data_IF_623633078246
#
_entry.id   IF_623633078246
#
_cell.length_a   1.000
_cell.length_b   1.000
_cell.length_c   1.000
_cell.angle_alpha   90.00
_cell.angle_beta   90.00
_cell.angle_gamma   90.00
#
_symmetry.space_group_name_H-M   'P 1'
#
loop_
_entity.id
_entity.type
_entity.pdbx_description
1 polymer ?
#
# COMPACT_ATOMS: atom_id res chain seq x y z
N UNK A 1 -16.81 -13.81 -14.79
CA UNK A 1 -17.90 -12.80 -13.29
C UNK A 1 -17.84 -13.39 -12.36
N UNK A 2 -16.76 -13.95 -12.06
CA UNK A 2 -16.83 -14.50 -10.53
C UNK A 2 -15.92 -13.72 -9.34
N UNK A 3 -17.48 -13.07 -8.07
CA UNK A 3 -16.90 -12.71 -7.41
C UNK A 3 -16.73 -13.24 -6.34
N UNK A 4 -15.60 -13.41 -5.75
CA UNK A 4 -14.59 -13.95 -4.89
C UNK A 4 -15.51 -13.61 -3.70
N UNK A 5 -16.63 -13.93 -2.91
CA UNK A 5 -17.12 -14.26 -1.78
C UNK A 5 -17.49 -15.37 -0.93
N UNK A 6 -15.96 -15.21 -0.46
CA UNK A 6 -15.70 -16.57 0.61
C UNK A 6 -16.22 -15.82 2.05
N UNK A 7 -17.70 -15.76 2.07
CA UNK A 7 -18.34 -15.40 3.95
C UNK A 7 -17.36 -15.74 4.44
N UNK A 8 -17.33 -14.96 5.70
CA UNK A 8 -16.33 -15.33 6.63
C UNK A 8 -16.86 -14.72 8.47
N UNK A 9 -17.71 -15.51 9.03
CA UNK A 9 -18.06 -14.81 10.29
C UNK A 9 -16.86 -14.71 11.43
N UNK A 10 -16.55 -13.27 11.93
CA UNK A 10 -15.41 -13.43 12.36
C UNK A 10 -15.91 -12.49 13.51
N UNK A 11 -15.58 -13.29 14.91
CA UNK A 11 -15.57 -12.13 16.25
C UNK A 11 -14.58 -10.98 16.54
N UNK A 12 -14.78 -9.78 16.43
CA UNK A 12 -14.25 -8.67 16.80
C UNK A 12 -14.32 -7.54 17.71
N UNK A 13 -13.54 -6.91 18.36
CA UNK A 13 -13.49 -5.62 19.14
C UNK A 13 -13.42 -4.37 18.28
N UNK A 14 -13.79 -3.52 19.07
CA UNK A 14 -13.86 -2.15 18.05
C UNK A 14 -13.32 -1.25 19.13
N UNK A 15 -12.36 -0.59 18.36
CA UNK A 15 -11.76 0.29 19.31
C UNK A 15 -10.93 1.67 18.30
N UNK A 16 -10.58 2.72 19.07
CA UNK A 16 -10.36 4.17 18.70
C UNK A 16 -8.42 3.90 17.94
N UNK A 17 -7.92 4.14 16.92
CA UNK A 17 -6.44 4.41 16.88
C UNK A 17 -5.91 5.86 16.35
N UNK A 18 -5.28 6.70 16.55
CA UNK A 18 -4.45 7.30 16.17
C UNK A 18 -3.25 7.13 15.63
N UNK A 19 -3.29 7.14 14.08
CA UNK A 19 -2.13 6.62 12.92
C UNK A 19 -1.42 8.06 12.78
N UNK A 20 -0.11 7.57 12.80
CA UNK A 20 0.68 8.56 11.97
C UNK A 20 1.60 7.64 11.12
N UNK A 21 2.34 8.25 10.13
CA UNK A 21 3.35 7.44 9.07
C UNK A 21 4.65 7.44 9.30
N UNK A 22 4.82 5.98 9.20
CA UNK A 22 6.72 5.94 9.91
C UNK A 22 7.70 6.22 9.15
N UNK A 23 7.57 7.64 8.50
CA UNK A 23 8.75 8.22 7.84
C UNK A 23 9.68 9.44 8.90
N UNK A 24 10.77 9.56 8.45
CA UNK A 24 11.88 10.18 9.28
C UNK A 24 11.33 11.57 9.76
N UNK A 25 9.57 12.26 9.14
CA UNK A 25 9.05 13.49 9.19
C UNK A 25 7.82 12.80 10.08
N UNK A 26 8.02 13.52 11.02
CA UNK A 26 6.39 13.76 11.89
C UNK A 26 5.86 14.02 11.26
N UNK A 27 4.85 13.21 10.29
CA UNK A 27 3.40 13.49 10.10
C UNK A 27 2.23 13.94 10.61
N UNK A 28 1.42 14.59 10.08
CA UNK A 28 0.15 15.26 11.32
C UNK A 28 -0.55 13.83 11.17
N UNK A 29 -1.12 13.45 13.24
CA UNK A 29 -1.90 12.28 13.34
C UNK A 29 -3.30 11.78 12.83
N UNK A 30 -3.65 10.59 12.56
CA UNK A 30 -4.86 10.76 12.24
C UNK A 30 -5.50 9.51 12.86
N UNK A 31 -6.76 10.08 13.43
CA UNK A 31 -8.06 9.48 14.01
C UNK A 31 -8.59 8.73 12.97
N UNK A 32 -8.31 7.18 13.48
CA UNK A 32 -9.37 6.20 12.89
C UNK A 32 -10.60 5.76 13.85
N UNK A 33 -11.96 6.11 13.87
CA UNK A 33 -12.84 5.80 15.01
C UNK A 33 -13.48 4.36 14.42
N UNK A 34 -13.68 3.27 15.42
CA UNK A 34 -14.22 2.57 14.83
C UNK A 34 -13.77 1.40 14.56
N UNK A 35 -12.01 1.27 14.37
CA UNK A 35 -11.52 0.17 13.67
C UNK A 35 -11.76 -1.30 14.25
N UNK A 36 -11.92 -2.36 13.43
CA UNK A 36 -12.16 -4.11 14.10
C UNK A 36 -11.08 -4.33 14.21
N UNK A 37 -10.40 -5.21 15.63
CA UNK A 37 -9.33 -6.13 15.66
C UNK A 37 -10.39 -7.75 15.41
N UNK A 38 -9.01 -8.14 14.51
CA UNK A 38 -9.46 -9.91 14.37
C UNK A 38 -8.17 -10.21 14.87
N UNK A 39 -8.33 -11.21 15.32
CA UNK A 39 -7.11 -12.01 15.85
C UNK A 39 -5.91 -12.78 15.06
N UNK A 40 -6.55 -13.03 13.85
CA UNK A 40 -5.88 -13.49 12.72
C UNK A 40 -6.04 -12.58 10.97
N UNK A 41 -4.89 -12.06 10.74
CA UNK A 41 -5.27 -11.36 9.26
C UNK A 41 -4.81 -12.63 8.95
N UNK A 42 -5.60 -13.16 7.60
CA UNK A 42 -5.60 -14.11 6.77
C UNK A 42 -4.40 -14.08 5.38
N UNK A 43 -3.27 -13.76 5.52
CA UNK A 43 -2.45 -13.23 4.39
C UNK A 43 -1.03 -12.93 5.08
N UNK A 44 -0.16 -14.02 4.41
CA UNK A 44 1.57 -13.90 4.82
C UNK A 44 1.88 -12.68 3.57
N UNK A 45 2.62 -12.02 3.87
CA UNK A 45 3.13 -11.28 2.46
C UNK A 45 4.74 -11.72 2.64
N UNK A 46 4.80 -12.81 2.08
CA UNK A 46 6.40 -13.00 1.88
C UNK A 46 6.77 -12.65 0.13
N UNK A 47 7.53 -12.42 0.16
CA UNK A 47 8.27 -11.12 -0.98
C UNK A 47 7.19 -10.30 -1.64
N UNK A 48 6.12 -10.10 -0.61
CA UNK A 48 5.79 -9.13 -1.17
C UNK A 48 5.56 -7.61 -0.46
N UNK A 49 6.22 -7.22 0.24
CA UNK A 49 6.87 -5.97 0.98
C UNK A 49 8.05 -5.33 -0.13
N UNK A 50 7.40 -4.06 -0.88
CA UNK A 50 8.37 -3.58 -1.70
C UNK A 50 9.39 -2.64 -0.69
N UNK A 51 11.34 -2.67 -1.07
CA UNK A 51 11.99 -2.15 -0.44
C UNK A 51 12.87 -0.76 -1.21
N UNK A 52 13.41 0.13 -1.37
CA UNK A 52 13.72 0.80 -1.94
C UNK A 52 14.71 0.85 -3.08
N UNK A 53 15.30 -0.44 -2.81
CA UNK A 53 16.19 -1.07 -4.17
C UNK A 53 15.04 -1.18 -5.61
N UNK A 54 14.46 -1.85 -4.88
CA UNK A 54 13.37 -2.79 -5.62
C UNK A 54 12.95 -1.47 -6.96
N UNK A 55 12.96 -0.09 -6.15
CA UNK A 55 12.50 1.07 -7.20
C UNK A 55 13.28 1.74 -7.79
N UNK A 56 14.55 1.51 -6.70
CA UNK A 56 15.73 2.44 -7.15
C UNK A 56 15.96 2.20 -8.80
N UNK A 57 15.66 1.55 -10.04
CA UNK A 57 15.77 1.72 -11.33
C UNK A 57 15.32 2.80 -12.26
N UNK A 58 13.85 3.18 -11.64
CA UNK A 58 12.76 3.72 -12.36
C UNK A 58 13.28 4.92 -11.61
N UNK A 59 13.29 6.26 -12.87
CA UNK A 59 13.73 7.58 -12.39
C UNK A 59 12.97 7.73 -12.23
N UNK A 60 11.88 8.05 -12.12
CA UNK A 60 10.37 9.05 -11.80
C UNK A 60 9.68 8.23 -10.18
N UNK A 61 10.56 7.73 -10.06
CA UNK A 61 10.53 6.94 -8.28
C UNK A 61 11.80 7.99 -7.98
N UNK A 62 12.86 7.94 -8.38
CA UNK A 62 13.79 9.17 -7.64
C UNK A 62 13.60 9.36 -6.16
N UNK A 63 13.74 9.15 -4.81
CA UNK A 63 13.48 10.00 -3.83
C UNK A 63 12.71 9.44 -3.24
N UNK A 64 12.13 8.68 -3.58
CA UNK A 64 10.72 7.84 -2.90
C UNK A 64 11.29 6.87 -2.01
N UNK A 65 11.77 6.99 -0.92
CA UNK A 65 11.95 6.52 0.73
C UNK A 65 11.30 5.50 1.17
N UNK A 66 11.51 3.87 1.05
CA UNK A 66 10.54 2.92 1.44
C UNK A 66 10.56 2.19 3.44
N UNK A 67 10.12 2.54 4.21
CA UNK A 67 10.73 1.57 5.47
C UNK A 67 11.30 0.53 5.29
N UNK A 68 12.82 -0.18 5.98
CA UNK A 68 12.82 -1.30 6.10
C UNK A 68 12.10 -1.73 7.10
N UNK A 69 11.26 -3.20 6.51
CA UNK A 69 9.47 -3.93 7.58
C UNK A 69 10.99 -4.96 8.63
N UNK A 70 10.69 -5.28 9.51
CA UNK A 70 11.23 -6.26 10.22
C UNK A 70 10.32 -7.54 10.00
N UNK A 71 8.87 -7.33 9.89
CA UNK A 71 8.03 -8.16 9.49
C UNK A 71 7.30 -8.27 8.59
N UNK A 72 6.52 -9.55 7.99
CA UNK A 72 6.10 -9.80 6.58
C UNK A 72 4.45 -10.10 7.10
N UNK A 73 4.02 -9.36 8.16
CA UNK A 73 2.60 -9.17 8.94
C UNK A 73 1.98 -8.15 8.20
N UNK A 74 0.67 -8.03 8.20
CA UNK A 74 -0.19 -7.16 7.79
C UNK A 74 -0.72 -6.77 9.25
N UNK A 75 -0.36 -6.01 10.10
CA UNK A 75 -1.33 -5.45 11.49
C UNK A 75 -2.61 -4.26 10.85
N UNK A 76 -2.75 -3.79 9.97
CA UNK A 76 -3.95 -2.93 9.71
C UNK A 76 -4.29 -2.79 8.27
N UNK A 77 -5.60 -2.61 8.18
CA UNK A 77 -6.08 -2.68 6.92
C UNK A 77 -7.49 -1.94 6.95
N UNK A 78 -6.80 -0.35 6.05
CA UNK A 78 -7.34 0.74 5.91
C UNK A 78 -8.28 0.84 5.11
N UNK A 79 -9.43 0.95 5.16
CA UNK A 79 -10.74 1.00 3.50
C UNK A 79 -11.03 2.60 3.58
N UNK A 80 -11.93 2.38 2.55
CA UNK A 80 -12.15 3.58 2.01
C UNK A 80 -12.76 4.85 2.97
N UNK A 81 -13.26 3.95 4.70
CA UNK A 81 -13.85 4.96 5.30
C UNK A 81 -13.23 6.09 6.33
N UNK A 82 -11.74 5.87 5.71
CA UNK A 82 -10.84 6.80 6.31
C UNK A 82 -10.33 7.78 5.24
N UNK A 83 -10.79 8.50 4.34
CA UNK A 83 -10.60 9.38 3.00
C UNK A 83 -9.39 10.28 3.25
N UNK A 84 -9.20 10.60 4.56
CA UNK A 84 -7.88 11.33 4.94
C UNK A 84 -6.78 11.22 4.94
N UNK A 85 -6.39 9.48 5.00
CA UNK A 85 -5.45 8.47 5.09
C UNK A 85 -4.93 8.48 3.64
N UNK A 86 -6.05 8.30 2.93
CA UNK A 86 -5.98 8.07 1.52
C UNK A 86 -5.46 9.17 0.07
N UNK A 87 -5.86 10.39 0.50
CA UNK A 87 -5.88 11.58 -0.11
C UNK A 87 -4.42 11.55 -0.62
N UNK A 88 -4.31 11.68 -1.96
CA UNK A 88 -2.84 11.84 -2.60
C UNK A 88 -2.44 13.24 -2.37
N UNK A 89 -1.18 13.29 -1.75
CA UNK A 89 -0.13 14.33 -1.91
C UNK A 89 0.48 14.53 -2.83
N UNK A 90 1.00 13.64 -3.57
CA UNK A 90 2.18 13.96 -4.61
C UNK A 90 1.83 12.21 -4.94
N UNK A 91 1.84 12.31 -6.59
CA UNK A 91 1.56 11.06 -7.56
C UNK A 91 3.04 11.22 -8.49
N UNK A 92 4.07 9.88 -8.47
CA UNK A 92 4.70 9.78 -9.21
C UNK A 92 4.60 8.66 -10.16
N UNK A 93 4.09 9.17 -11.47
CA UNK A 93 4.00 7.70 -12.47
C UNK A 93 5.03 7.87 -13.91
N UNK A 94 5.17 7.13 -14.11
CA UNK A 94 5.91 6.89 -15.41
C UNK A 94 5.30 6.73 -16.92
N UNK A 95 5.47 5.67 -17.77
CA UNK A 95 4.76 5.28 -18.87
C UNK A 95 3.28 4.39 -17.94
N UNK A 96 2.84 4.26 -19.61
CA UNK A 96 1.52 3.53 -18.88
C UNK A 96 2.14 1.98 -18.85
N UNK A 97 1.47 1.00 -17.35
CA UNK A 97 1.87 -0.06 -17.06
C UNK A 97 3.43 -0.15 -16.78
N UNK A 98 3.82 1.10 -16.03
CA UNK A 98 4.96 1.47 -15.27
C UNK A 98 4.60 1.47 -13.22
N UNK A 99 5.03 1.29 -13.13
CA UNK A 99 5.29 1.43 -11.32
C UNK A 99 4.49 3.08 -10.88
N UNK A 100 4.25 3.11 -10.23
CA UNK A 100 3.92 4.25 -9.82
C UNK A 100 3.77 4.36 -8.22
N UNK A 101 4.24 5.74 -7.64
CA UNK A 101 4.36 6.04 -6.11
C UNK A 101 2.87 6.89 -5.81
N UNK A 102 2.21 6.81 -4.79
CA UNK A 102 1.65 8.19 -3.85
C UNK A 102 2.44 8.63 -2.89
N UNK A 103 2.09 9.75 -2.54
CA UNK A 103 2.38 9.90 -1.37
C UNK A 103 1.49 9.81 -0.17
N UNK A 104 0.21 9.71 0.51
CA UNK A 104 -0.20 10.40 1.31
C UNK A 104 0.47 10.67 2.74
N UNK A 105 -0.57 11.34 3.54
CA UNK A 105 -0.12 11.30 4.93
C UNK A 105 0.25 10.24 6.04
N UNK A 106 0.61 9.08 5.60
CA UNK A 106 0.65 8.09 6.33
C UNK A 106 2.23 7.29 5.55
N UNK A 107 2.65 8.25 4.39
CA UNK A 107 3.75 7.89 3.78
C UNK A 107 3.97 7.72 2.22
N UNK A 108 4.76 7.50 1.85
CA UNK A 108 4.93 6.52 0.29
C UNK A 108 4.31 5.11 -0.31
N UNK A 109 3.75 4.99 -0.67
CA UNK A 109 2.93 3.90 -1.34
C UNK A 109 3.85 3.59 -2.63
N UNK A 110 4.24 2.51 -3.30
CA UNK A 110 4.26 2.11 -4.46
C UNK A 110 3.28 0.89 -5.24
N UNK A 111 2.71 1.28 -6.45
CA UNK A 111 1.74 0.28 -6.60
C UNK A 111 2.34 -0.56 -7.69
N UNK A 112 1.80 -1.64 -8.54
CA UNK A 112 2.57 -2.31 -9.86
C UNK A 112 3.30 -3.90 -8.49
N UNK A 113 3.46 -4.81 -9.77
CA UNK A 113 4.56 -6.11 -9.17
C UNK A 113 5.75 -5.57 -8.74
N UNK A 114 5.94 -5.87 -7.65
CA UNK A 114 7.22 -6.06 -7.30
C UNK A 114 8.22 -7.24 -7.39
N UNK A 115 9.32 -7.48 -8.09
CA UNK A 115 9.95 -8.60 -8.13
C UNK A 115 10.23 -8.41 -9.94
N UNK A 116 11.25 -9.78 -10.06
CA UNK A 116 11.54 -9.47 -11.63
C UNK A 116 10.17 -9.96 -12.40
N UNK A 117 9.10 -9.30 -13.00
CA UNK A 117 8.29 -9.95 -14.13
C UNK A 117 8.57 -8.57 -14.75
N UNK A 118 9.50 -8.31 -15.40
CA UNK A 118 9.47 -8.05 -17.07
C UNK A 118 8.23 -8.17 -17.37
N UNK A 119 7.00 -7.97 -17.34
CA UNK A 119 5.92 -7.72 -18.41
C UNK A 119 6.72 -7.00 -19.78
N UNK A 120 6.73 -7.89 -20.59
CA UNK A 120 7.22 -7.21 -21.70
C UNK A 120 6.07 -6.03 -22.29
N UNK A 121 6.08 -5.20 -22.78
CA UNK A 121 5.80 -4.29 -23.17
C UNK A 121 3.89 -4.74 -24.17
N UNK A 122 2.81 -5.12 -23.35
CA UNK A 122 1.76 -5.53 -24.67
C UNK A 122 1.07 -4.42 -25.05
N UNK A 123 2.07 -4.10 -26.33
CA UNK A 123 1.75 -2.86 -26.95
C UNK A 123 -0.07 -3.15 -27.32
N UNK A 124 -0.96 -2.15 -27.26
CA UNK A 124 -1.90 -2.39 -27.90
C UNK A 124 -2.20 -1.88 -28.83
N UNK A 125 -1.89 -3.02 -30.20
CA UNK A 125 -1.95 -2.10 -31.39
C UNK A 125 -3.24 -1.88 -31.72
N UNK A 126 -3.78 -0.84 -31.87
CA UNK A 126 -4.94 -0.27 -32.30
C UNK A 126 -5.82 -1.11 -33.28
N UNK A 127 -6.85 -1.47 -32.99
CA UNK A 127 -7.57 -1.83 -33.99
C UNK A 127 -8.59 -0.67 -34.61
#
# INVERSE_FOLDING_TARGET
>A
MGTLAQEMILESAEVDLEVVGAGKKRGRTILMPKVLIIQNFPTTLYNSVANTSDISRWTHLRGVELPELQSNSIEILIGQDVPQALVPLEVRAGMDGMKFAIKTRLGWTVNGPVGQQDTQEVACQDT
#
